data_IF_841803063889
#
_entry.id   IF_841803063889
#
_cell.length_a   1.000
_cell.length_b   1.000
_cell.length_c   1.000
_cell.angle_alpha   90.00
_cell.angle_beta   90.00
_cell.angle_gamma   90.00
#
_symmetry.space_group_name_H-M   'P 1'
#
loop_
_entity.id
_entity.type
_entity.pdbx_description
1 polymer ?
#
# COMPACT_ATOMS: atom_id res chain seq x y z
N UNK A 1 13.67 -18.43 -10.87
CA UNK A 1 13.72 -17.98 -9.29
C UNK A 1 14.38 -16.77 -8.79
N UNK A 2 15.08 -16.18 -9.28
CA UNK A 2 16.61 -15.58 -9.11
C UNK A 2 16.27 -14.21 -9.68
N UNK A 3 15.68 -14.10 -10.51
CA UNK A 3 14.96 -13.06 -11.31
C UNK A 3 14.07 -11.94 -10.29
N UNK A 4 12.87 -12.71 -9.96
CA UNK A 4 12.27 -12.15 -9.32
C UNK A 4 12.64 -11.75 -7.87
N UNK A 5 13.46 -11.84 -7.38
CA UNK A 5 13.94 -11.49 -5.95
C UNK A 5 14.82 -10.36 -6.32
N UNK A 6 15.77 -10.60 -7.22
CA UNK A 6 16.74 -9.16 -7.80
C UNK A 6 16.04 -8.04 -8.19
N UNK A 7 14.23 -8.39 -8.69
CA UNK A 7 13.30 -7.42 -9.10
C UNK A 7 13.04 -6.92 -7.89
N UNK A 8 12.21 -7.43 -6.52
CA UNK A 8 11.83 -7.01 -5.31
C UNK A 8 13.38 -6.40 -4.45
N UNK A 9 14.42 -7.02 -4.52
CA UNK A 9 15.15 -6.10 -3.64
C UNK A 9 16.57 -5.37 -4.27
N UNK A 10 16.73 -5.38 -5.45
CA UNK A 10 17.74 -4.41 -6.07
C UNK A 10 17.13 -3.59 -7.44
N UNK A 11 15.76 -3.53 -7.10
CA UNK A 11 15.72 -2.54 -8.21
C UNK A 11 14.99 -1.34 -7.90
N UNK A 12 15.48 -0.13 -8.25
CA UNK A 12 15.48 1.36 -8.04
C UNK A 12 14.18 1.82 -8.30
N UNK A 13 12.89 1.53 -7.80
CA UNK A 13 11.53 2.34 -8.08
C UNK A 13 11.44 3.34 -7.16
N UNK A 14 11.35 4.59 -8.35
CA UNK A 14 10.74 5.36 -7.46
C UNK A 14 9.38 5.34 -7.31
N UNK A 15 8.87 5.54 -6.03
CA UNK A 15 7.67 5.57 -5.53
C UNK A 15 6.84 6.18 -6.15
N UNK A 16 7.02 7.72 -5.96
CA UNK A 16 6.25 8.60 -6.85
C UNK A 16 5.99 8.40 -8.22
N UNK A 17 6.87 7.76 -9.16
CA UNK A 17 6.76 7.38 -10.60
C UNK A 17 5.84 6.05 -10.29
N UNK A 18 5.67 5.25 -9.64
CA UNK A 18 5.37 3.67 -9.66
C UNK A 18 3.59 4.61 -9.48
N UNK A 19 3.69 5.63 -8.53
CA UNK A 19 2.29 5.93 -8.09
C UNK A 19 1.76 6.95 -9.47
N UNK A 20 2.04 7.33 -9.82
CA UNK A 20 1.86 8.34 -10.73
C UNK A 20 1.48 7.51 -11.81
N UNK A 21 2.14 6.37 -12.32
CA UNK A 21 1.58 5.10 -12.89
C UNK A 21 0.56 4.43 -13.05
N UNK A 22 0.40 4.10 -11.63
CA UNK A 22 -1.04 3.57 -11.36
C UNK A 22 -2.11 4.05 -11.48
N UNK A 23 -2.05 5.65 -11.03
CA UNK A 23 -3.57 6.49 -11.58
C UNK A 23 -3.66 6.73 -12.64
N UNK A 24 -2.96 7.16 -13.36
CA UNK A 24 -2.60 6.85 -15.15
C UNK A 24 -3.50 5.74 -15.57
N UNK A 25 -2.88 4.41 -15.00
CA UNK A 25 -4.09 3.20 -15.64
C UNK A 25 -5.00 2.84 -14.79
N UNK A 26 -5.56 3.39 -13.32
CA UNK A 26 -6.65 3.36 -12.98
C UNK A 26 -7.99 4.81 -13.54
N UNK A 27 -7.46 5.42 -13.91
CA UNK A 27 -8.05 6.67 -14.58
C UNK A 27 -8.42 6.03 -16.05
N UNK A 28 -7.98 5.01 -16.61
CA UNK A 28 -8.40 4.37 -17.83
C UNK A 28 -9.88 3.15 -17.72
N UNK A 29 -10.02 2.65 -16.52
CA UNK A 29 -11.20 2.04 -16.10
C UNK A 29 -12.21 2.52 -15.54
N UNK A 30 -13.66 2.42 -15.91
CA UNK A 30 -14.59 3.13 -15.94
C UNK A 30 -14.65 3.08 -14.40
N UNK A 31 -14.78 1.76 -13.79
CA UNK A 31 -15.02 1.73 -12.20
C UNK A 31 -14.06 2.42 -10.93
N UNK A 32 -12.46 3.03 -11.72
CA UNK A 32 -11.76 3.62 -11.02
C UNK A 32 -11.18 4.78 -11.25
N UNK A 33 -12.44 5.33 -12.40
CA UNK A 33 -11.55 6.62 -13.09
C UNK A 33 -12.66 7.27 -12.08
N UNK A 34 -12.11 8.62 -11.98
CA UNK A 34 -12.40 9.94 -11.10
C UNK A 34 -13.89 10.45 -11.53
N UNK A 35 -14.32 10.36 -10.37
CA UNK A 35 -16.59 10.83 -10.99
C UNK A 35 -16.79 12.31 -10.08
N UNK A 36 -16.88 13.05 -11.08
CA UNK A 36 -17.30 14.48 -10.23
C UNK A 36 -18.23 14.44 -9.26
N UNK A 37 -19.04 13.80 -9.14
CA UNK A 37 -20.18 13.41 -7.65
C UNK A 37 -19.29 12.47 -7.24
N UNK A 38 -17.97 11.60 -7.25
CA UNK A 38 -17.34 10.32 -6.11
C UNK A 38 -17.20 11.09 -5.02
N UNK A 39 -17.02 9.86 -4.18
CA UNK A 39 -16.35 10.51 -2.82
C UNK A 39 -15.29 9.92 -2.68
N UNK A 40 -14.19 10.35 -2.46
CA UNK A 40 -12.94 9.77 -1.63
C UNK A 40 -12.88 8.80 -0.60
N UNK A 41 -13.23 8.00 -0.42
CA UNK A 41 -12.81 7.23 0.70
C UNK A 41 -11.14 7.10 1.27
N UNK A 42 -10.70 7.21 2.30
CA UNK A 42 -9.22 7.12 2.92
C UNK A 42 -9.44 5.93 4.26
N UNK A 43 -8.99 4.70 4.27
CA UNK A 43 -8.82 3.75 5.01
C UNK A 43 -7.98 3.51 5.03
N UNK A 44 -7.26 3.16 6.89
CA UNK A 44 -6.07 2.67 6.88
C UNK A 44 -6.10 0.95 7.48
N UNK A 45 -5.13 0.51 6.68
CA UNK A 45 -5.06 -0.61 6.20
C UNK A 45 -4.13 -1.30 7.39
N UNK A 46 -4.23 -2.51 7.73
CA UNK A 46 -3.35 -3.09 8.71
C UNK A 46 -2.53 -4.30 8.56
N UNK A 47 -1.35 -4.08 8.24
CA UNK A 47 -0.88 -5.41 8.05
C UNK A 47 0.07 -6.54 8.97
N UNK A 48 -0.49 -7.12 9.61
CA UNK A 48 0.44 -7.86 10.63
C UNK A 48 2.56 -8.47 10.21
N UNK A 49 3.03 -7.73 10.97
CA UNK A 49 4.49 -8.22 10.73
C UNK A 49 5.10 -8.95 11.66
N UNK A 50 6.05 -10.15 11.19
CA UNK A 50 6.59 -10.55 12.65
C UNK A 50 7.77 -10.02 12.45
N UNK A 51 8.57 -9.88 13.92
CA UNK A 51 9.94 -8.75 13.87
C UNK A 51 9.83 -7.49 13.77
N UNK A 52 11.21 -7.13 13.37
CA UNK A 52 11.11 -5.33 13.55
C UNK A 52 12.13 -4.78 12.05
N UNK A 53 12.17 -5.97 10.91
CA UNK A 53 13.32 -5.50 9.58
C UNK A 53 12.40 -4.53 8.93
N UNK A 54 10.67 -4.40 9.41
CA UNK A 54 10.45 -3.68 8.59
C UNK A 54 10.14 -2.47 8.76
N UNK A 55 10.44 -0.95 8.67
CA UNK A 55 10.15 0.37 8.79
C UNK A 55 8.86 0.69 9.46
N UNK A 56 8.82 1.45 10.60
CA UNK A 56 7.53 1.78 10.73
C UNK A 56 6.17 1.12 11.30
N UNK A 57 7.59 -0.50 11.88
CA UNK A 57 6.39 -1.91 12.24
C UNK A 57 6.41 -1.30 13.87
N UNK A 58 5.31 -1.40 14.45
CA UNK A 58 4.90 -1.06 15.96
C UNK A 58 4.09 -2.10 16.42
N UNK A 59 3.66 -2.39 17.95
CA UNK A 59 2.23 -2.72 18.31
C UNK A 59 1.16 -1.70 18.37
N UNK A 60 0.34 -2.03 17.53
CA UNK A 60 -1.09 -0.95 17.34
C UNK A 60 -1.91 -1.82 16.68
N UNK A 61 -3.13 -1.33 16.93
CA UNK A 61 -4.76 -2.04 16.42
C UNK A 61 -4.28 -1.94 15.01
N UNK A 62 -4.65 -3.85 15.21
CA UNK A 62 -4.74 -4.22 13.13
C UNK A 62 -5.98 -4.69 12.89
N UNK A 63 -6.75 -3.84 12.12
CA UNK A 63 -8.00 -3.66 11.99
C UNK A 63 -8.94 -4.81 11.47
N UNK A 64 -7.57 -5.47 10.49
CA UNK A 64 -7.34 -7.10 10.25
C UNK A 64 -7.89 -8.21 10.93
N UNK A 65 -7.29 -7.78 12.11
CA UNK A 65 -6.93 -8.86 13.22
C UNK A 65 -8.14 -8.50 14.35
N UNK A 66 -8.03 -7.83 14.16
CA UNK A 66 -9.45 -7.09 15.40
C UNK A 66 -8.76 -6.91 16.68
N UNK A 67 -7.80 -6.64 16.76
CA UNK A 67 -6.53 -6.73 18.06
C UNK A 67 -5.61 -5.38 17.76
N UNK A 68 -4.54 -5.59 18.93
CA UNK A 68 -3.56 -4.90 19.10
C UNK A 68 -2.35 -5.81 19.19
N UNK A 69 -1.66 -5.99 18.05
CA UNK A 69 -0.38 -6.68 17.49
C UNK A 69 0.63 -5.88 17.06
N UNK A 70 1.82 -6.85 16.52
CA UNK A 70 2.73 -5.85 15.65
C UNK A 70 2.41 -5.97 14.37
N UNK A 71 2.62 -4.85 13.71
CA UNK A 71 2.32 -4.70 12.46
C UNK A 71 2.70 -3.01 11.69
N UNK A 72 2.13 -2.92 10.68
CA UNK A 72 2.32 -1.90 9.99
C UNK A 72 0.93 -1.05 9.59
N UNK A 73 0.22 -0.12 9.48
CA UNK A 73 -0.80 0.49 9.44
C UNK A 73 -0.53 1.52 8.00
N UNK A 74 -1.11 1.40 6.95
CA UNK A 74 -0.67 2.56 5.97
C UNK A 74 -2.15 2.82 5.54
N UNK A 75 -1.93 4.69 5.21
CA UNK A 75 -3.04 5.11 4.56
C UNK A 75 -2.78 5.45 3.34
N UNK A 76 -3.27 4.64 2.23
CA UNK A 76 -3.16 5.11 0.93
C UNK A 76 -3.65 6.14 0.37
N UNK A 77 -3.29 7.17 0.29
CA UNK A 77 -3.69 8.21 -0.46
C UNK A 77 -3.54 8.19 -1.92
N UNK A 78 -4.88 7.82 -2.50
CA UNK A 78 -4.85 7.98 -4.29
C UNK A 78 -5.24 9.17 -4.72
#
# INVERSE_FOLDING_TARGET
MQQLQFFLSESLWDAEVMTARTLQLLGQVPLTASDPDGVLVVDDTGDRKDGCATEHVARQYLGSLGKIDNGIVAVPTL
#
